data_IF_516687877208
#
_entry.id   IF_516687877208
#
_cell.length_a   1.000
_cell.length_b   1.000
_cell.length_c   1.000
_cell.angle_alpha   90.00
_cell.angle_beta   90.00
_cell.angle_gamma   90.00
#
_symmetry.space_group_name_H-M   'P 1'
#
loop_
_entity.id
_entity.type
_entity.pdbx_description
1 polymer ?
#
# COMPACT_ATOMS: atom_id res chain seq x y z
N UNK A 1 -25.54 -12.99 -33.23
CA UNK A 1 -24.15 -12.69 -32.80
C UNK A 1 -24.45 -12.07 -31.74
N UNK A 2 -23.82 -13.43 -30.55
CA UNK A 2 -23.98 -13.11 -29.03
C UNK A 2 -22.44 -12.28 -28.94
N UNK A 3 -22.23 -11.35 -27.78
CA UNK A 3 -20.54 -11.07 -26.95
C UNK A 3 -20.76 -11.48 -25.92
N UNK A 4 -20.07 -12.42 -25.69
CA UNK A 4 -19.80 -12.67 -24.09
C UNK A 4 -18.96 -12.03 -23.54
N UNK A 5 -19.55 -11.02 -23.06
CA UNK A 5 -18.10 -10.29 -21.98
C UNK A 5 -18.05 -11.40 -21.08
N UNK A 6 -16.76 -11.40 -20.96
CA UNK A 6 -16.00 -12.78 -20.13
C UNK A 6 -15.06 -11.69 -19.04
N UNK A 7 -16.22 -11.43 -17.46
CA UNK A 7 -15.70 -11.08 -16.79
C UNK A 7 -15.00 -12.46 -16.32
N UNK A 8 -13.40 -11.75 -16.41
CA UNK A 8 -12.58 -12.81 -15.48
C UNK A 8 -12.86 -13.62 -14.10
N UNK A 9 -13.79 -13.81 -13.72
CA UNK A 9 -13.89 -14.13 -12.24
C UNK A 9 -12.90 -15.07 -11.66
N UNK A 10 -11.45 -14.42 -11.15
CA UNK A 10 -10.37 -15.10 -10.54
C UNK A 10 -11.37 -16.05 -9.25
N UNK A 11 -11.84 -17.11 -9.78
CA UNK A 11 -12.70 -18.05 -8.70
C UNK A 11 -11.04 -18.72 -8.09
N UNK A 12 -10.87 -18.43 -6.71
CA UNK A 12 -9.68 -19.27 -6.05
C UNK A 12 -10.34 -19.53 -4.83
N UNK A 13 -11.02 -20.91 -4.25
CA UNK A 13 -11.74 -21.48 -3.61
C UNK A 13 -10.46 -22.66 -2.70
N UNK A 14 -10.41 -22.40 -1.58
CA UNK A 14 -10.62 -23.02 -0.41
C UNK A 14 -9.40 -23.83 -0.16
N UNK A 15 -8.51 -23.61 0.77
CA UNK A 15 -8.76 -25.01 1.85
C UNK A 15 -8.88 -24.76 3.37
N UNK A 16 -9.83 -25.27 4.05
CA UNK A 16 -9.83 -25.43 5.93
C UNK A 16 -10.28 -24.60 6.58
N UNK A 17 -11.42 -24.13 6.10
CA UNK A 17 -12.57 -24.65 7.61
C UNK A 17 -13.06 -23.47 8.29
N UNK A 18 -12.71 -22.26 7.82
CA UNK A 18 -13.40 -20.75 8.52
C UNK A 18 -13.62 -20.18 7.20
N UNK A 19 -14.54 -19.51 6.33
CA UNK A 19 -14.83 -18.93 5.61
C UNK A 19 -15.40 -17.49 6.35
N UNK A 20 -14.59 -17.01 7.44
CA UNK A 20 -14.90 -15.81 8.12
C UNK A 20 -14.46 -14.95 6.66
N UNK A 21 -15.92 -14.17 6.47
CA UNK A 21 -15.72 -12.85 5.45
C UNK A 21 -14.33 -12.23 6.07
N UNK A 22 -13.13 -12.11 5.56
CA UNK A 22 -12.12 -11.53 5.83
C UNK A 22 -11.70 -10.34 4.85
N UNK A 23 -11.66 -8.79 5.79
CA UNK A 23 -11.91 -8.80 7.02
C UNK A 23 -13.57 -7.95 7.62
N UNK A 24 -13.58 -7.76 8.64
CA UNK A 24 -14.58 -7.06 9.55
C UNK A 24 -13.36 -6.01 9.63
N UNK A 25 -14.33 -4.42 9.84
CA UNK A 25 -13.57 -3.66 10.72
C UNK A 25 -12.25 -3.33 11.80
N UNK A 26 -11.41 -2.88 11.77
CA UNK A 26 -10.94 -1.61 11.08
C UNK A 26 -10.45 -1.58 10.04
N UNK A 27 -10.49 -1.43 9.21
CA UNK A 27 -9.68 -1.12 7.03
C UNK A 27 -8.29 -0.71 7.75
N UNK A 28 -8.45 0.47 8.67
CA UNK A 28 -7.44 2.06 8.61
C UNK A 28 -5.82 1.72 8.66
N UNK A 29 -5.39 0.58 9.15
CA UNK A 29 -3.74 0.05 9.51
C UNK A 29 -3.52 -0.17 7.99
N UNK A 30 -4.34 -0.87 6.93
CA UNK A 30 -4.24 -1.25 5.77
C UNK A 30 -4.49 -0.10 4.70
N UNK A 31 -5.68 0.54 5.08
CA UNK A 31 -5.37 1.74 4.02
C UNK A 31 -4.65 2.98 4.46
N UNK A 32 -4.10 3.02 5.05
CA UNK A 32 -3.00 3.79 5.56
C UNK A 32 -1.62 3.44 4.55
N UNK A 33 -1.38 1.60 5.11
CA UNK A 33 -0.30 1.31 3.96
C UNK A 33 -0.54 1.00 2.42
N UNK A 34 -1.42 1.31 1.70
CA UNK A 34 -2.06 1.25 0.41
C UNK A 34 -1.84 2.76 0.13
N UNK A 35 -2.11 3.51 0.91
CA UNK A 35 -2.03 4.70 0.53
C UNK A 35 -0.38 5.22 0.82
N UNK A 36 0.24 5.08 1.84
CA UNK A 36 2.17 5.16 1.77
C UNK A 36 2.62 4.50 0.92
N UNK A 37 1.92 3.04 0.49
CA UNK A 37 2.35 2.74 -0.99
C UNK A 37 2.52 3.56 -2.22
N UNK A 38 1.08 3.91 -1.93
CA UNK A 38 0.77 4.76 -3.55
C UNK A 38 1.72 5.80 -4.13
N UNK A 39 1.80 7.02 -2.76
CA UNK A 39 3.12 7.78 -2.61
C UNK A 39 4.45 7.85 -2.71
N UNK A 40 4.82 6.62 -2.26
CA UNK A 40 6.41 5.70 -2.33
C UNK A 40 6.28 5.07 -3.47
N UNK A 41 4.96 4.24 -4.50
CA UNK A 41 5.75 4.11 -6.07
C UNK A 41 6.06 5.52 -6.57
N UNK A 42 5.02 6.21 -6.58
CA UNK A 42 4.63 6.93 -7.50
C UNK A 42 5.97 8.24 -7.24
N UNK A 43 6.58 8.88 -6.57
CA UNK A 43 7.94 9.58 -6.36
C UNK A 43 8.74 9.00 -6.55
N UNK A 44 9.08 7.03 -6.68
CA UNK A 44 10.04 6.25 -7.38
C UNK A 44 9.92 6.13 -8.82
N UNK A 45 9.02 6.54 -9.21
CA UNK A 45 8.24 6.75 -10.68
C UNK A 45 7.94 4.96 -11.60
N UNK A 46 7.49 4.38 -10.47
CA UNK A 46 6.43 3.16 -10.80
C UNK A 46 4.94 3.76 -10.33
N UNK A 47 4.13 2.83 -11.61
CA UNK A 47 3.02 3.06 -11.71
C UNK A 47 1.89 3.11 -10.63
N UNK A 48 2.24 2.47 -9.58
CA UNK A 48 1.16 2.48 -8.20
C UNK A 48 1.37 1.26 -7.15
N UNK A 49 0.80 1.09 -6.39
CA UNK A 49 0.81 -0.22 -5.24
C UNK A 49 0.33 -1.39 -6.53
N UNK A 50 1.23 -2.98 -5.78
CA UNK A 50 0.45 -3.87 -6.85
C UNK A 50 -0.25 -4.52 -5.66
N UNK A 51 0.65 -4.98 -4.53
CA UNK A 51 -0.07 -5.53 -2.99
C UNK A 51 1.32 -5.57 -1.91
N UNK A 52 0.71 -6.19 -0.99
CA UNK A 52 1.50 -6.01 0.39
C UNK A 52 2.24 -7.53 -0.17
N UNK A 53 3.43 -7.93 0.34
CA UNK A 53 4.13 -9.16 0.69
C UNK A 53 3.95 -9.27 2.07
N UNK A 54 2.77 -9.71 2.44
CA UNK A 54 2.79 -10.38 3.67
C UNK A 54 3.71 -10.94 4.35
N UNK A 55 4.34 -11.99 4.29
CA UNK A 55 5.36 -12.76 4.97
C UNK A 55 6.85 -11.78 5.05
N UNK A 56 6.67 -10.61 4.60
CA UNK A 56 7.76 -9.75 5.33
C UNK A 56 7.28 -8.41 5.15
N UNK A 57 6.27 -7.93 5.55
CA UNK A 57 5.43 -6.84 5.35
C UNK A 57 5.71 -5.62 4.85
N UNK A 58 6.19 -6.19 3.39
CA UNK A 58 6.48 -5.09 2.16
C UNK A 58 5.56 -4.78 1.35
N UNK A 59 5.62 -3.49 1.11
CA UNK A 59 4.61 -2.93 -0.15
C UNK A 59 5.56 -2.88 -1.72
N UNK A 60 4.57 -3.36 -2.29
CA UNK A 60 5.11 -3.50 -4.06
C UNK A 60 4.43 -3.01 -4.49
N UNK A 61 5.55 -2.19 -5.37
CA UNK A 61 4.97 -1.14 -6.65
C UNK A 61 4.73 -2.03 -7.66
N UNK A 62 3.90 -1.61 -8.59
CA UNK A 62 3.38 -2.94 -9.86
C UNK A 62 4.28 -3.28 -10.92
N UNK A 63 5.66 -2.11 -10.65
CA UNK A 63 7.00 -2.55 -12.15
C UNK A 63 8.23 -3.24 -10.76
N UNK A 64 7.52 -2.97 -9.12
CA UNK A 64 8.68 -3.82 -8.84
C UNK A 64 9.90 -3.56 -8.56
N UNK A 65 10.50 -2.55 -8.56
CA UNK A 65 11.72 -1.60 -8.46
C UNK A 65 12.41 -1.90 -7.44
N UNK A 66 11.73 -1.46 -6.46
CA UNK A 66 12.34 -1.03 -5.08
C UNK A 66 10.59 -1.46 -3.80
N UNK A 67 11.37 -1.58 -3.08
CA UNK A 67 9.87 -2.08 -1.70
C UNK A 67 10.19 -1.41 -0.98
N UNK A 68 8.97 -1.05 -0.56
CA UNK A 68 8.51 0.11 1.13
C UNK A 68 8.49 -0.88 2.58
N UNK A 69 9.51 -0.70 3.40
CA UNK A 69 9.60 -1.93 4.30
C UNK A 69 8.43 -0.76 5.41
N UNK A 70 7.87 -1.56 6.19
CA UNK A 70 6.86 -0.75 7.28
C UNK A 70 7.83 -0.62 8.76
N UNK A 71 7.93 0.27 8.80
CA UNK A 71 9.69 1.02 9.79
C UNK A 71 9.34 0.77 11.15
N UNK A 72 8.28 -0.28 11.57
CA UNK A 72 8.15 -0.50 13.11
C UNK A 72 7.45 -2.14 13.15
N UNK A 73 8.26 -2.45 14.51
CA UNK A 73 7.37 -4.11 14.50
C UNK A 73 6.23 -4.01 14.49
N UNK A 74 5.45 -4.67 13.74
CA UNK A 74 3.68 -5.20 13.33
C UNK A 74 3.88 -6.67 13.08
N UNK A 75 2.86 -7.59 12.92
CA UNK A 75 2.34 -8.67 12.36
C UNK A 75 0.72 -8.45 11.51
N UNK A 76 0.89 -9.29 10.79
CA UNK A 76 -0.22 -9.26 9.73
C UNK A 76 -1.55 -9.29 10.82
N UNK A 77 -1.42 -10.23 11.36
CA UNK A 77 -3.01 -9.78 12.17
C UNK A 77 -3.47 -8.35 13.46
N UNK A 78 -2.18 -8.21 13.66
CA UNK A 78 -2.22 -7.03 14.25
C UNK A 78 -2.57 -5.50 13.21
N UNK A 79 -2.17 -5.71 11.81
CA UNK A 79 -2.81 -4.71 10.65
C UNK A 79 -4.19 -4.75 10.10
N UNK A 80 -4.61 -6.13 10.22
CA UNK A 80 -5.76 -6.88 10.58
C UNK A 80 -6.77 -6.35 11.11
N UNK A 81 -6.47 -5.99 12.65
CA UNK A 81 -7.88 -6.07 13.60
C UNK A 81 -7.04 -4.08 14.34
N UNK A 82 -6.22 -3.74 13.50
CA UNK A 82 -5.95 -2.01 14.08
C UNK A 82 -6.48 -1.57 15.23
N UNK A 83 -5.61 -1.88 16.19
CA UNK A 83 -6.11 -1.30 17.67
C UNK A 83 -5.73 -0.12 17.25
N UNK A 84 -6.43 0.73 18.02
CA UNK A 84 -6.16 2.27 18.00
C UNK A 84 -4.54 3.15 18.39
N UNK A 85 -3.95 2.28 19.33
CA UNK A 85 -2.25 2.21 19.61
C UNK A 85 -1.62 2.32 18.29
N UNK A 86 -1.83 1.35 17.75
CA UNK A 86 -1.26 0.98 16.37
C UNK A 86 -1.91 1.62 14.93
N UNK A 87 -3.09 2.24 14.99
CA UNK A 87 -3.86 3.18 13.87
C UNK A 87 -3.03 4.58 13.99
N UNK A 88 -2.39 4.86 15.46
CA UNK A 88 -1.84 6.13 15.43
C UNK A 88 -0.23 6.01 15.13
N UNK A 89 0.42 4.90 15.10
CA UNK A 89 1.81 4.79 14.40
C UNK A 89 1.43 4.99 12.87
N UNK A 90 0.89 4.25 12.46
CA UNK A 90 0.45 4.44 10.78
C UNK A 90 0.25 5.61 10.19
N UNK A 91 -0.93 6.52 11.23
CA UNK A 91 -1.33 7.89 10.85
C UNK A 91 0.06 8.89 11.07
N UNK A 92 0.91 8.70 11.75
CA UNK A 92 2.35 9.71 11.71
C UNK A 92 3.23 8.85 10.87
N UNK A 93 2.65 7.45 10.02
CA UNK A 93 4.25 7.10 9.28
C UNK A 93 3.41 7.97 7.69
N UNK A 94 2.32 7.67 7.72
CA UNK A 94 1.25 8.16 6.01
C UNK A 94 1.74 9.88 6.22
N UNK A 95 1.32 10.71 7.39
CA UNK A 95 1.66 11.88 7.62
C UNK A 95 2.79 12.42 7.15
N UNK A 96 4.42 11.23 7.87
CA UNK A 96 5.85 11.66 6.72
C UNK A 96 5.72 11.38 5.70
N UNK A 97 5.02 10.41 5.29
CA UNK A 97 4.83 10.34 3.38
C UNK A 97 4.30 11.56 2.69
N UNK A 98 3.26 12.00 3.62
CA UNK A 98 2.35 13.19 2.29
C UNK A 98 3.50 14.07 2.49
N UNK A 99 4.39 14.54 3.69
CA UNK A 99 4.83 15.53 3.54
C UNK A 99 6.46 15.13 2.63
N UNK A 100 6.85 13.92 2.71
CA UNK A 100 8.00 13.39 1.70
C UNK A 100 7.57 13.43 0.19
N UNK A 101 6.02 13.72 -0.05
CA UNK A 101 5.61 13.68 -1.62
C UNK A 101 5.63 15.28 -1.64
N UNK A 102 5.67 16.14 -1.20
CA UNK A 102 5.73 16.99 -1.15
C UNK A 102 6.98 18.08 -1.28
N UNK A 103 8.27 17.12 -0.08
CA UNK A 103 9.36 17.31 -0.42
C UNK A 103 10.00 17.30 -1.67
N UNK A 104 9.61 15.78 -2.19
CA UNK A 104 9.61 15.46 -3.32
C UNK A 104 9.83 16.34 -4.35
N UNK A 105 8.53 16.98 -4.57
CA UNK A 105 7.90 17.61 -5.86
C UNK A 105 8.72 19.10 -6.21
N UNK A 106 8.94 19.62 -4.63
CA UNK A 106 9.88 21.07 -4.49
C UNK A 106 11.03 20.38 -5.04
N UNK A 107 11.58 19.33 -4.65
CA UNK A 107 13.07 19.31 -5.08
C UNK A 107 13.28 19.06 -6.76
N UNK A 108 12.29 18.28 -6.97
CA UNK A 108 12.26 17.96 -8.52
C UNK A 108 12.12 19.33 -9.37
N UNK A 109 11.02 20.22 -8.96
CA UNK A 109 10.78 21.08 -10.02
C UNK A 109 11.71 22.51 -9.40
N UNK A 110 12.22 22.07 -8.62
CA UNK A 110 13.64 23.11 -8.10
C UNK A 110 15.04 22.53 -9.05
N UNK A 111 15.21 21.85 -8.88
CA UNK A 111 16.36 21.09 -9.78
C UNK A 111 15.96 21.16 -11.93
N UNK A 112 14.47 21.35 -11.97
CA UNK A 112 14.05 21.88 -13.59
C UNK A 112 14.34 23.24 -13.74
N UNK A 113 14.65 24.23 -12.61
CA UNK A 113 14.65 25.39 -12.51
C UNK A 113 15.80 25.87 -12.77
N UNK A 114 16.73 24.80 -12.84
CA UNK A 114 18.32 25.24 -12.83
C UNK A 114 18.50 24.98 -14.29
N UNK A 115 18.63 25.88 -15.13
CA UNK A 115 18.87 25.01 -16.28
C UNK A 115 20.36 25.32 -16.21
N UNK A 116 21.00 23.67 -17.13
CA UNK A 116 22.19 23.70 -17.87
C UNK A 116 22.62 24.28 -19.03
#
# INVERSE_FOLDING_TARGET
KIIIFGTVMIVYAIQNGVLSQWPPSPFGCYEDIMEVGNIFCTITGQKGVMNIFWPKLVVICTDAYLNLSIPFNVTGDEIVECPEGLQKKFDEWKERWLQNKEDAKKAFCDHIDRKW
#
